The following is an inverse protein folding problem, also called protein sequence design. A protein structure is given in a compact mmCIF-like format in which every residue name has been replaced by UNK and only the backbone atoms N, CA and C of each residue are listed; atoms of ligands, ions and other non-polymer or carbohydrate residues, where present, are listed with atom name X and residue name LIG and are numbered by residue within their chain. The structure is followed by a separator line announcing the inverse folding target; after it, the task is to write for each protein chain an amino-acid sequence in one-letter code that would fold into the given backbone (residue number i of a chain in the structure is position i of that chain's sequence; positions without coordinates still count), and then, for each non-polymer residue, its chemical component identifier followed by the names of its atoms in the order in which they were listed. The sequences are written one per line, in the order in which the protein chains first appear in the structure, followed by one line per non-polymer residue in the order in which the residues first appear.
data_IF_099856046792
#
_entry.id   IF_099856046792
#
_cell.length_a   1.000
_cell.length_b   1.000
_cell.length_c   1.000
_cell.angle_alpha   90.00
_cell.angle_beta   90.00
_cell.angle_gamma   90.00
#
_symmetry.space_group_name_H-M   'P 1'
#
loop_
_entity.id
_entity.type
_entity.pdbx_description
1 polymer ?
#
# COMPACT_ATOMS: atom_id res chain seq x y z
N UNK A 1 -20.06 -0.18 -13.76
CA UNK A 1 -20.30 -0.73 -12.25
C UNK A 1 -18.78 -0.64 -11.68
N UNK A 2 -18.38 0.67 -11.19
CA UNK A 2 -17.26 0.78 -10.52
C UNK A 2 -16.47 -0.02 -9.47
N UNK A 3 -15.59 -1.75 -9.57
CA UNK A 3 -15.56 -2.62 -8.87
C UNK A 3 -15.29 -2.11 -7.29
N UNK A 4 -15.75 -2.40 -6.28
CA UNK A 4 -15.36 -1.77 -5.02
C UNK A 4 -14.35 -1.73 -4.63
N UNK A 5 -13.30 -1.12 -4.55
CA UNK A 5 -11.55 -1.20 -3.97
C UNK A 5 -11.75 -2.35 -2.83
N UNK A 6 -10.76 -2.94 -2.55
CA UNK A 6 -10.52 -4.18 -1.91
C UNK A 6 -10.13 -3.27 -0.37
N UNK A 7 -10.22 -3.86 0.75
CA UNK A 7 -9.79 -3.26 2.07
C UNK A 7 -8.57 -2.75 1.76
N UNK A 8 -7.81 -3.88 1.42
CA UNK A 8 -5.99 -3.33 0.75
C UNK A 8 -6.38 -1.79 0.30
N UNK A 9 -7.02 -1.62 -0.71
CA UNK A 9 -6.89 -0.49 -1.89
C UNK A 9 -7.44 0.26 -0.90
N UNK A 10 -8.45 0.48 0.36
CA UNK A 10 -8.19 1.68 1.25
C UNK A 10 -7.58 1.24 2.14
N UNK A 11 -6.80 1.04 2.44
CA UNK A 11 -5.72 0.97 3.44
C UNK A 11 -4.65 1.73 2.58
N UNK A 12 -4.05 0.85 1.80
CA UNK A 12 -3.23 1.97 0.96
C UNK A 12 -3.71 3.53 0.84
N UNK A 13 -4.82 3.90 0.20
CA UNK A 13 -5.18 5.04 -0.03
C UNK A 13 -5.08 6.34 1.63
N UNK A 14 -5.17 5.59 2.56
CA UNK A 14 -5.28 6.00 3.95
C UNK A 14 -3.54 6.03 4.14
N UNK A 15 -3.03 5.53 3.89
CA UNK A 15 -1.64 5.43 3.89
C UNK A 15 -0.74 6.41 3.45
N UNK A 16 -1.49 6.49 1.56
CA UNK A 16 -0.53 7.82 1.07
C UNK A 16 -1.05 9.10 1.70
N UNK A 17 -2.62 9.11 2.05
CA UNK A 17 -2.88 10.43 2.57
C UNK A 17 -2.12 10.79 3.94
N UNK A 18 -2.07 9.78 4.63
CA UNK A 18 -1.48 10.37 5.99
C UNK A 18 0.34 10.54 6.02
N UNK A 19 1.21 9.90 4.74
CA UNK A 19 2.28 10.11 4.80
C UNK A 19 2.62 10.89 3.97
N UNK A 20 1.47 11.62 3.13
CA UNK A 20 1.48 12.36 1.76
C UNK A 20 2.49 11.53 0.55
N UNK A 21 2.75 10.18 0.72
CA UNK A 21 3.63 9.46 -0.10
C UNK A 21 3.11 8.59 -1.49
N UNK A 22 3.06 8.90 -2.56
CA UNK A 22 2.63 8.73 -3.48
C UNK A 22 2.34 6.77 -3.94
N UNK A 23 1.45 6.41 -4.69
CA UNK A 23 1.61 5.22 -5.23
C UNK A 23 2.56 3.95 -5.40
N UNK A 24 3.86 4.79 -6.66
CA UNK A 24 4.63 4.91 -7.19
C UNK A 24 5.50 4.54 -5.70
N UNK A 25 5.92 5.73 -4.51
CA UNK A 25 6.95 5.20 -3.57
C UNK A 25 6.85 4.17 -2.91
N UNK A 26 5.33 4.28 -2.49
CA UNK A 26 4.73 3.23 -1.62
C UNK A 26 5.25 1.40 -2.27
N UNK A 27 5.02 1.44 -3.43
CA UNK A 27 5.67 0.14 -4.41
C UNK A 27 6.65 0.17 -4.93
N UNK A 28 7.99 1.58 -4.51
CA UNK A 28 9.34 1.12 -4.89
C UNK A 28 9.23 0.86 -3.23
N UNK A 29 9.16 1.55 -2.70
CA UNK A 29 9.60 1.48 -0.76
C UNK A 29 8.83 -0.04 -0.32
N UNK A 30 8.31 -0.50 -0.35
CA UNK A 30 7.37 -2.44 -0.20
C UNK A 30 8.64 -3.21 -1.47
N UNK A 31 9.35 -2.40 -2.04
CA UNK A 31 9.96 -3.71 -3.46
C UNK A 31 8.58 -4.08 -4.02
N UNK A 32 7.69 -3.30 -4.50
CA UNK A 32 7.08 -4.24 -5.83
C UNK A 32 6.71 -3.15 -6.44
N UNK A 33 6.37 -3.56 -7.98
CA UNK A 33 5.65 -3.06 -8.93
C UNK A 33 4.45 -2.11 -8.78
N UNK A 34 4.34 -0.81 -9.60
CA UNK A 34 3.40 -0.06 -9.23
C UNK A 34 2.25 -0.41 -9.45
N UNK A 35 2.49 -1.30 -11.05
CA UNK A 35 1.51 -1.80 -11.29
C UNK A 35 0.78 -2.91 -10.15
N UNK A 36 1.51 -3.50 -10.14
CA UNK A 36 0.79 -4.85 -9.40
C UNK A 36 0.27 -4.16 -8.32
N UNK A 37 1.01 -2.90 -7.10
CA UNK A 37 -0.22 -2.62 -6.42
C UNK A 37 -0.95 -2.04 -6.70
N UNK A 38 -1.25 -1.26 -7.87
CA UNK A 38 -2.91 -1.04 -8.45
C UNK A 38 -4.19 -1.78 -8.59
N UNK A 39 -2.97 -2.92 -9.44
CA UNK A 39 -3.82 -3.94 -9.39
C UNK A 39 -4.21 -4.74 -8.32
N UNK A 40 -3.50 -4.86 -7.12
CA UNK A 40 -4.54 -5.72 -6.25
C UNK A 40 -4.90 -4.55 -5.42
N UNK A 41 -4.77 -3.52 -5.44
CA UNK A 41 -6.00 -1.74 -4.97
C UNK A 41 -7.25 -2.48 -5.49
N UNK A 42 -7.56 -2.66 -6.96
CA UNK A 42 -8.64 -2.82 -7.30
C UNK A 42 -9.44 -4.62 -7.41
N UNK A 43 -8.46 -5.19 -6.95
CA UNK A 43 -8.92 -6.65 -6.73
C UNK A 43 -8.72 -7.37 -8.16
N UNK A 44 -7.38 -6.96 -8.88
CA UNK A 44 -7.62 -7.48 -10.05
C UNK A 44 -6.31 -8.52 -9.78
N UNK A 45 -5.65 -8.70 -9.31
CA UNK A 45 -4.11 -9.65 -9.35
C UNK A 45 -4.46 -10.20 -7.57
N UNK A 46 -4.38 -11.46 -7.62
CA UNK A 46 -4.23 -11.81 -5.91
C UNK A 46 -2.98 -11.33 -5.17
N UNK A 47 -3.49 -10.27 -4.41
CA UNK A 47 -2.30 -9.86 -3.40
C UNK A 47 -1.86 -10.93 -2.83
N UNK A 48 -1.40 -12.20 -2.53
CA UNK A 48 -1.47 -13.02 -1.47
C UNK A 48 -0.07 -12.50 -0.91
N UNK A 49 1.07 -12.40 -1.84
CA UNK A 49 2.03 -12.00 -1.71
C UNK A 49 2.71 -10.72 -1.29
N UNK A 50 1.66 -9.68 -2.24
CA UNK A 50 2.02 -8.37 -2.10
C UNK A 50 1.18 -7.54 -1.05
N UNK A 51 0.16 -8.13 -0.44
CA UNK A 51 -1.03 -7.37 0.70
C UNK A 51 0.30 -7.22 2.01
N UNK A 52 0.94 -8.56 2.06
CA UNK A 52 2.21 -8.37 3.69
C UNK A 52 3.18 -7.57 3.57
N UNK A 53 3.25 -7.95 2.47
CA UNK A 53 4.57 -6.50 1.76
C UNK A 53 4.65 -5.24 2.53
N UNK A 54 3.22 -5.01 1.33
CA UNK A 54 3.01 -3.72 1.66
C UNK A 54 2.46 -3.39 2.53
N UNK A 55 1.32 -4.30 3.35
CA UNK A 55 1.20 -4.14 5.48
C UNK A 55 2.18 -4.04 5.93
N UNK A 56 3.50 -5.01 5.86
CA UNK A 56 4.82 -5.05 6.71
C UNK A 56 5.43 -3.32 6.28
N UNK A 57 5.32 -2.49 5.25
CA UNK A 57 6.21 -1.57 5.41
C UNK A 57 5.32 -0.09 5.76
N UNK A 58 3.83 -0.46 6.01
CA UNK A 58 3.25 0.73 6.08
C UNK A 58 3.27 0.34 7.50
N UNK A 59 3.25 -0.91 8.22
CA UNK A 59 3.18 -1.14 9.77
C UNK A 59 4.53 -0.70 10.21
N UNK A 60 5.63 -0.64 9.77
CA UNK A 60 7.01 -1.08 9.93
C UNK A 60 7.04 0.97 9.82
N UNK A 61 6.53 1.65 8.99
CA UNK A 61 6.98 3.26 8.60
C UNK A 61 5.88 3.93 9.41
N UNK A 62 4.76 3.50 9.91
CA UNK A 62 3.68 4.17 11.44
C UNK A 62 4.42 3.97 12.29
N UNK A 63 5.26 2.58 12.75
CA UNK A 63 5.44 2.34 14.18
C UNK A 63 7.17 3.50 13.98
N UNK A 64 8.02 3.39 12.95
CA UNK A 64 8.92 4.13 12.76
C UNK A 64 8.78 6.04 12.94
N UNK A 65 7.60 6.30 12.90
CA UNK A 65 7.91 7.57 13.19
C UNK A 65 7.70 8.10 14.62
N UNK A 66 8.07 6.97 15.63
CA UNK A 66 8.30 7.41 16.75
C UNK A 66 9.96 7.65 16.76
N UNK A 67 10.74 7.06 16.09
CA UNK A 67 12.20 7.09 16.40
C UNK A 67 12.82 8.57 15.44
N UNK A 68 11.96 9.44 14.69
CA UNK A 68 11.98 10.91 14.84
C UNK A 68 11.40 11.94 15.16
N UNK A 69 11.82 11.98 16.67
CA UNK A 69 11.55 13.08 17.33
C UNK A 69 12.95 13.18 18.19
#
# INVERSE_FOLDING_TARGET
MKKPRTEFGVECKIFMAETGMTVRELAQASGVKENTLVAAMVGKTPGHDLVPMVKGYMEKHRGGKEAAV
#
